data_IF_119015657169
#
_entry.id   IF_119015657169
#
_cell.length_a   1.000
_cell.length_b   1.000
_cell.length_c   1.000
_cell.angle_alpha   90.00
_cell.angle_beta   90.00
_cell.angle_gamma   90.00
#
_symmetry.space_group_name_H-M   'P 1'
#
loop_
_entity.id
_entity.type
_entity.pdbx_description
1 polymer ?
#
# COMPACT_ATOMS: atom_id res chain seq x y z
N UNK A 1 -5.61 12.15 -15.57
CA UNK A 1 -6.62 12.06 -15.16
C UNK A 1 -6.40 11.50 -14.06
N UNK A 2 -6.99 11.50 -12.92
CA UNK A 2 -6.60 11.39 -11.84
C UNK A 2 -7.27 9.70 -11.34
N UNK A 3 -8.33 9.71 -11.89
CA UNK A 3 -8.52 7.95 -11.65
C UNK A 3 -8.60 7.22 -12.70
N UNK A 4 -7.28 7.67 -13.58
CA UNK A 4 -6.47 6.74 -14.42
C UNK A 4 -5.64 6.10 -13.92
N UNK A 5 -5.11 4.51 -13.90
CA UNK A 5 -4.05 3.99 -13.53
C UNK A 5 -3.09 3.65 -14.61
N UNK A 6 -1.43 3.53 -14.49
CA UNK A 6 -0.99 3.24 -15.57
C UNK A 6 -1.30 2.18 -16.33
N UNK A 7 -0.43 1.61 -17.82
CA UNK A 7 -0.40 0.96 -18.20
C UNK A 7 -0.13 -0.98 -17.55
N UNK A 8 0.87 -0.45 -16.99
CA UNK A 8 1.28 -1.93 -16.02
C UNK A 8 0.86 -2.16 -14.87
N UNK A 9 -0.12 -1.39 -14.54
CA UNK A 9 -1.08 -1.34 -13.37
C UNK A 9 -2.60 -1.98 -13.85
N UNK A 10 -2.71 -2.75 -15.42
CA UNK A 10 -3.87 -2.74 -15.58
C UNK A 10 -4.61 -4.08 -14.76
N UNK A 11 -3.78 -4.99 -14.37
CA UNK A 11 -3.88 -6.45 -13.51
C UNK A 11 -5.28 -5.45 -11.75
N UNK A 12 -4.60 -4.41 -12.11
CA UNK A 12 -5.75 -3.56 -10.52
C UNK A 12 -6.74 -2.87 -11.16
N UNK A 13 -7.09 -3.03 -12.84
CA UNK A 13 -8.64 -2.63 -12.81
C UNK A 13 -9.76 -3.23 -12.57
N UNK A 14 -9.83 -4.41 -12.58
CA UNK A 14 -11.03 -5.32 -11.96
C UNK A 14 -11.69 -4.52 -10.53
N UNK A 15 -10.50 -4.42 -9.57
CA UNK A 15 -10.67 -4.30 -8.48
C UNK A 15 -11.13 -2.99 -8.14
N UNK A 16 -11.02 -1.58 -9.12
CA UNK A 16 -12.04 -0.51 -9.16
C UNK A 16 -12.88 -0.76 -9.67
N UNK A 17 -13.00 -1.72 -10.88
CA UNK A 17 -14.52 -1.56 -11.54
C UNK A 17 -15.41 -2.48 -10.97
N UNK A 18 -15.09 -3.27 -9.75
CA UNK A 18 -16.22 -3.84 -8.63
C UNK A 18 -16.76 -2.67 -7.48
N UNK A 19 -16.86 -1.69 -8.33
CA UNK A 19 -17.93 -0.90 -7.27
C UNK A 19 -17.48 0.40 -6.03
N UNK A 20 -16.11 0.50 -6.62
CA UNK A 20 -15.38 1.34 -5.58
C UNK A 20 -16.23 3.06 -5.94
N UNK A 21 -16.24 3.81 -5.04
CA UNK A 21 -16.90 5.31 -4.93
C UNK A 21 -15.38 6.13 -5.36
N UNK A 22 -16.25 7.51 -5.70
CA UNK A 22 -14.64 8.76 -6.34
C UNK A 22 -14.06 8.69 -5.39
N UNK A 23 -14.36 8.93 -4.23
CA UNK A 23 -13.53 9.45 -3.19
C UNK A 23 -12.66 7.86 -2.88
N UNK A 24 -12.75 6.77 -2.92
CA UNK A 24 -11.73 5.67 -2.67
C UNK A 24 -10.79 5.94 -3.81
N UNK A 25 -11.18 5.96 -5.75
CA UNK A 25 -10.46 5.80 -6.38
C UNK A 25 -9.84 6.91 -6.24
N UNK A 26 -9.88 8.31 -6.42
CA UNK A 26 -9.08 9.30 -5.92
C UNK A 26 -7.84 9.20 -4.80
N UNK A 27 -7.94 8.77 -4.17
CA UNK A 27 -7.43 8.32 -2.49
C UNK A 27 -6.38 7.25 -3.55
N UNK A 28 -6.84 6.05 -3.79
CA UNK A 28 -5.89 5.03 -4.19
C UNK A 28 -4.96 4.97 -5.57
N UNK A 29 -5.37 5.61 -6.67
CA UNK A 29 -5.33 5.32 -8.14
C UNK A 29 -3.81 6.47 -8.16
N UNK A 30 -3.70 7.49 -7.58
CA UNK A 30 -2.85 8.32 -7.16
C UNK A 30 -1.55 7.29 -6.64
N UNK A 31 -1.53 6.79 -5.47
CA UNK A 31 -0.93 6.32 -4.82
C UNK A 31 0.12 5.10 -4.75
N UNK A 32 -1.31 4.16 -5.53
CA UNK A 32 -0.15 3.11 -6.46
C UNK A 32 0.61 3.78 -7.81
N UNK A 33 -0.11 4.35 -8.08
CA UNK A 33 0.70 5.28 -9.33
C UNK A 33 2.26 5.19 -8.80
N UNK A 34 2.51 6.39 -7.76
CA UNK A 34 3.33 6.97 -7.38
C UNK A 34 4.22 5.13 -6.90
N UNK A 35 3.76 4.28 -6.23
CA UNK A 35 4.31 3.24 -5.58
C UNK A 35 4.72 2.28 -6.60
N UNK A 36 4.11 2.29 -8.05
CA UNK A 36 4.66 1.99 -9.20
C UNK A 36 6.14 2.32 -10.03
N UNK A 37 5.69 4.21 -9.81
CA UNK A 37 6.77 4.54 -10.15
C UNK A 37 8.23 4.64 -9.30
N UNK A 38 7.84 4.75 -7.95
CA UNK A 38 8.97 4.96 -7.24
C UNK A 38 9.83 3.46 -7.28
N UNK A 39 9.10 2.36 -7.17
CA UNK A 39 9.22 1.31 -6.90
C UNK A 39 8.81 0.43 -7.93
N UNK A 40 9.67 0.26 -9.10
CA UNK A 40 9.13 -0.02 -10.02
C UNK A 40 9.71 -1.69 -10.24
N UNK A 41 10.51 -2.04 -9.42
CA UNK A 41 10.83 -3.56 -9.08
C UNK A 41 9.54 -4.72 -8.64
N UNK A 42 8.54 -4.34 -8.10
CA UNK A 42 8.04 -4.41 -7.40
C UNK A 42 7.00 -4.76 -8.39
N UNK A 43 5.85 -5.99 -8.05
CA UNK A 43 4.73 -6.74 -9.00
C UNK A 43 3.45 -6.31 -8.31
N UNK A 44 2.66 -5.20 -9.29
CA UNK A 44 1.30 -5.34 -8.53
C UNK A 44 0.42 -6.74 -8.53
N UNK A 45 -0.70 -7.28 -7.66
CA UNK A 45 -1.49 -8.14 -7.58
C UNK A 45 -2.51 -7.90 -7.10
N UNK A 46 -3.86 -8.52 -7.38
CA UNK A 46 -4.88 -8.08 -6.18
C UNK A 46 -5.43 -9.69 -5.74
N UNK A 47 -5.26 -9.49 -4.31
CA UNK A 47 -5.59 -10.69 -3.75
C UNK A 47 -5.64 -10.03 -2.65
N UNK A 48 -7.08 -11.35 -1.92
CA UNK A 48 -7.78 -10.92 -0.86
C UNK A 48 -8.46 -9.71 -1.15
N UNK A 49 -8.86 -9.87 -2.14
CA UNK A 49 -9.97 -8.29 -2.37
C UNK A 49 -9.13 -7.34 -2.00
N UNK A 50 -7.80 -7.11 -2.26
CA UNK A 50 -6.99 -5.68 -2.19
C UNK A 50 -5.84 -5.66 -3.07
N UNK A 51 -5.49 -4.57 -3.19
CA UNK A 51 -4.55 -4.31 -4.62
C UNK A 51 -3.10 -4.29 -3.58
N UNK A 52 -1.83 -5.14 -4.15
CA UNK A 52 -0.93 -5.06 -3.42
C UNK A 52 0.33 -5.18 -4.28
N UNK A 53 1.71 -5.12 -3.68
CA UNK A 53 2.87 -4.86 -4.45
C UNK A 53 3.66 -6.33 -3.69
N UNK A 54 4.53 -6.91 -4.64
CA UNK A 54 5.60 -8.24 -3.76
C UNK A 54 6.63 -7.43 -4.69
N UNK A 55 7.15 -8.18 -4.12
CA UNK A 55 9.10 -8.29 -4.57
C UNK A 55 9.36 -9.92 -4.70
N UNK A 56 9.63 -9.99 -5.73
CA UNK A 56 10.38 -11.56 -5.94
C UNK A 56 9.47 -12.64 -5.57
N UNK A 57 8.05 -12.51 -5.54
CA UNK A 57 6.83 -13.57 -4.61
C UNK A 57 6.52 -12.84 -3.71
N UNK A 58 6.93 -12.50 -2.56
CA UNK A 58 6.97 -11.93 -1.22
C UNK A 58 6.20 -10.61 -1.33
N UNK A 59 5.15 -10.54 0.12
CA UNK A 59 4.31 -9.66 0.40
C UNK A 59 5.18 -8.19 0.46
N UNK A 60 4.88 -7.22 0.34
CA UNK A 60 5.82 -5.79 0.08
C UNK A 60 4.91 -4.92 1.05
N UNK A 61 3.50 -4.99 0.54
CA UNK A 61 2.73 -3.57 0.83
C UNK A 61 1.20 -3.60 0.34
N UNK A 62 0.21 -3.84 1.04
CA UNK A 62 -1.04 -3.68 0.48
C UNK A 62 -2.03 -2.46 0.98
N UNK A 63 -2.89 -2.35 0.55
CA UNK A 63 -4.17 -1.12 0.34
C UNK A 63 -5.26 -2.07 0.29
N UNK A 64 -6.45 -0.98 0.80
CA UNK A 64 -7.53 -0.97 1.04
C UNK A 64 -8.73 0.27 1.39
N UNK A 65 -9.03 0.99 1.38
CA UNK A 65 -10.29 1.57 1.77
C UNK A 65 -11.63 1.13 2.99
N UNK A 66 -11.62 1.80 4.18
CA UNK A 66 -12.57 2.23 4.42
C UNK A 66 -13.63 3.36 4.28
N UNK A 67 -15.09 3.68 5.01
CA UNK A 67 -15.63 4.65 4.41
C UNK A 67 -15.18 5.92 4.53
N UNK A 68 -14.01 5.95 5.05
CA UNK A 68 -13.40 7.69 5.78
C UNK A 68 -11.84 7.64 5.19
N UNK A 69 -11.28 6.45 5.45
CA UNK A 69 -10.17 6.11 5.75
C UNK A 69 -9.17 5.24 4.92
N UNK A 70 -8.03 5.60 4.06
CA UNK A 70 -6.90 4.61 3.57
C UNK A 70 -6.61 3.32 4.40
N UNK A 71 -6.36 2.03 4.07
CA UNK A 71 -5.70 1.56 4.81
C UNK A 71 -4.71 0.88 4.18
N UNK A 72 -3.57 1.10 5.20
CA UNK A 72 -2.16 0.37 3.88
C UNK A 72 -1.77 -0.80 5.10
N UNK A 73 -1.70 -1.65 4.43
CA UNK A 73 -1.39 -2.95 5.03
C UNK A 73 -0.07 -3.32 4.97
N UNK A 74 0.95 -3.76 6.57
CA UNK A 74 1.72 -4.29 6.74
C UNK A 74 2.24 -5.09 7.73
N UNK A 75 3.16 -5.72 7.10
CA UNK A 75 3.36 -7.28 7.91
C UNK A 75 3.23 -6.41 9.77
N UNK A 76 3.04 -6.97 10.45
CA UNK A 76 3.44 -6.98 11.67
C UNK A 76 4.68 -6.37 12.51
N UNK A 77 5.74 -6.88 11.90
CA UNK A 77 7.20 -6.63 12.20
C UNK A 77 7.18 -4.90 11.88
N UNK A 78 7.30 -4.79 10.52
CA UNK A 78 7.38 -3.53 9.88
C UNK A 78 6.37 -2.75 10.67
N UNK A 79 4.90 -2.41 10.80
CA UNK A 79 4.56 -1.40 11.62
C UNK A 79 4.45 -1.24 12.75
N UNK A 80 5.29 -2.61 13.71
CA UNK A 80 5.97 -2.15 14.69
C UNK A 80 7.19 -1.19 14.75
N UNK A 81 8.22 -1.33 13.77
CA UNK A 81 9.23 -0.54 13.03
C UNK A 81 8.93 1.01 13.31
N UNK A 82 7.43 1.25 12.46
CA UNK A 82 7.32 2.55 12.15
C UNK A 82 5.89 3.05 13.03
N UNK A 83 5.80 2.08 13.82
CA UNK A 83 4.36 3.03 14.32
C UNK A 83 4.45 4.09 15.00
N UNK A 84 5.64 4.40 15.92
CA UNK A 84 6.08 5.72 16.67
C UNK A 84 5.91 6.81 15.53
N UNK A 85 6.65 6.51 14.48
CA UNK A 85 6.51 7.62 13.23
C UNK A 85 5.20 7.85 12.38
N UNK A 86 4.23 6.91 12.51
CA UNK A 86 3.03 6.69 11.91
C UNK A 86 2.13 7.60 13.17
N UNK A 87 2.63 7.42 14.16
CA UNK A 87 1.51 8.08 15.14
C UNK A 87 1.71 9.59 15.25
N UNK A 88 3.36 10.02 15.14
CA UNK A 88 3.41 11.20 15.29
C UNK A 88 2.89 11.62 13.99
N UNK A 89 3.28 11.39 12.77
CA UNK A 89 2.39 11.71 11.80
C UNK A 89 0.95 11.97 12.31
N UNK A 90 0.36 12.03 13.00
CA UNK A 90 -1.40 12.38 13.18
C UNK A 90 -2.29 10.83 12.80
N UNK A 91 -1.06 10.04 12.43
CA UNK A 91 -1.95 8.68 11.76
C UNK A 91 -2.77 7.66 12.75
N UNK A 92 -3.30 6.37 12.40
CA UNK A 92 -3.71 5.56 13.38
C UNK A 92 -2.51 4.38 13.06
N UNK A 93 -2.11 3.94 14.00
CA UNK A 93 -1.57 2.50 13.57
C UNK A 93 -2.24 1.02 14.29
N UNK A 94 -2.69 -0.02 13.81
CA UNK A 94 -3.11 -0.86 14.21
C UNK A 94 -2.45 -2.11 14.33
N UNK A 95 -2.32 -3.45 14.38
CA UNK A 95 -1.49 -4.69 14.25
C UNK A 95 -1.27 -4.51 13.29
N UNK A 96 -1.73 -4.33 12.16
CA UNK A 96 -1.22 -4.72 10.78
C UNK A 96 -1.50 -3.85 9.46
N UNK A 97 -2.35 -2.63 10.59
CA UNK A 97 -2.79 -1.47 9.27
C UNK A 97 -2.18 0.08 9.68
N UNK A 98 -1.81 0.80 8.84
CA UNK A 98 -1.33 2.12 8.95
C UNK A 98 -2.67 2.66 8.08
N UNK A 99 -3.70 3.78 8.66
CA UNK A 99 -4.88 4.41 8.98
C UNK A 99 -5.00 5.79 8.90
N UNK A 100 -5.03 6.20 7.52
CA UNK A 100 -5.24 7.41 6.99
C UNK A 100 -6.29 8.72 6.81
N UNK A 101 -6.82 8.94 7.25
CA UNK A 101 -7.95 9.98 6.97
C UNK A 101 -7.94 10.40 5.46
N UNK A 102 -9.09 10.16 4.68
CA UNK A 102 -8.97 10.83 3.83
C UNK A 102 -8.89 12.12 3.25
N UNK A 103 -8.96 12.84 4.29
CA UNK A 103 -8.91 14.36 4.11
C UNK A 103 -7.21 14.63 4.24
N UNK A 104 -6.45 13.92 5.19
CA UNK A 104 -5.02 14.10 4.90
C UNK A 104 -4.55 13.61 3.89
N UNK A 105 -3.32 14.19 3.63
CA UNK A 105 -2.14 13.93 2.34
C UNK A 105 -1.51 12.55 3.43
N UNK A 106 -1.29 11.65 2.07
CA UNK A 106 -0.32 10.66 2.18
C UNK A 106 1.57 11.35 2.68
N UNK A 107 1.69 10.97 3.92
CA UNK A 107 3.05 11.05 3.96
C UNK A 107 4.08 9.87 3.23
N UNK A 108 4.47 10.49 2.00
CA UNK A 108 4.75 10.12 0.82
C UNK A 108 6.40 9.26 1.49
N UNK A 109 7.10 10.06 1.99
CA UNK A 109 8.57 10.09 2.47
C UNK A 109 8.44 8.87 3.57
N UNK A 110 7.33 8.67 4.69
CA UNK A 110 7.24 7.58 5.64
C UNK A 110 6.93 6.07 4.71
N UNK A 111 6.11 6.55 3.53
CA UNK A 111 5.33 5.28 3.39
C UNK A 111 6.66 4.93 2.24
N UNK A 112 7.52 5.73 1.34
CA UNK A 112 8.79 4.84 1.03
C UNK A 112 9.78 4.41 2.09
N UNK A 113 9.51 4.92 3.26
CA UNK A 113 10.70 4.12 4.11
C UNK A 113 10.25 2.70 4.48
N UNK A 114 8.69 2.95 4.81
CA UNK A 114 8.13 1.32 4.82
C UNK A 114 8.43 0.27 4.28
N UNK A 115 8.56 0.78 1.99
CA UNK A 115 8.24 -0.16 1.58
C UNK A 115 9.52 -0.59 1.48
N UNK A 116 10.89 0.27 1.46
CA UNK A 116 11.98 0.11 1.08
C UNK A 116 12.72 -1.15 2.50
N UNK A 117 12.12 -0.81 3.77
CA UNK A 117 12.54 -1.66 4.93
C UNK A 117 11.67 -2.81 4.20
N UNK A 118 10.75 -3.25 4.08
CA UNK A 118 9.99 -4.52 3.59
C UNK A 118 11.46 -5.19 2.97
N UNK A 119 11.57 -4.29 1.68
CA UNK A 119 12.50 -4.91 0.46
C UNK A 119 13.54 -5.45 1.01
N UNK A 120 14.08 -4.43 1.69
CA UNK A 120 15.49 -4.92 2.39
C UNK A 120 15.65 -5.90 3.24
N UNK A 121 14.96 -5.94 4.00
CA UNK A 121 14.85 -7.10 5.30
C UNK A 121 14.13 -8.45 4.54
N UNK A 122 13.31 -8.37 3.62
CA UNK A 122 12.87 -9.71 2.94
C UNK A 122 13.57 -10.41 1.50
N UNK A 123 14.64 -9.70 1.22
CA UNK A 123 15.46 -10.32 0.51
C UNK A 123 16.17 -11.65 0.22
N UNK A 124 15.95 -12.36 0.75
CA UNK A 124 16.47 -13.64 1.62
C UNK A 124 14.75 -14.29 1.43
N UNK A 125 13.72 -13.46 2.09
CA UNK A 125 12.34 -14.49 2.11
C UNK A 125 11.64 -15.19 0.58
N UNK A 126 11.50 -16.54 0.99
CA UNK A 126 11.04 -17.21 -0.24
C UNK A 126 9.55 -17.67 -0.25
N UNK A 127 9.04 -17.28 0.81
CA UNK A 127 7.22 -17.72 1.31
C UNK A 127 6.74 -16.16 1.28
N UNK A 128 5.72 -16.02 0.58
CA UNK A 128 4.67 -14.53 0.71
C UNK A 128 4.67 -14.02 1.87
N UNK A 129 4.55 -14.55 3.05
CA UNK A 129 4.90 -14.04 3.94
C UNK A 129 5.89 -14.23 4.98
N UNK A 130 6.27 -13.08 5.81
CA UNK A 130 7.48 -13.37 6.55
C UNK A 130 7.32 -14.21 7.50
N UNK A 131 8.28 -15.46 7.78
CA UNK A 131 8.30 -16.29 8.89
C UNK A 131 8.23 -15.92 10.39
#
# INVERSE_FOLDING_TARGET
MADQLHIDLAVLQPYFEAGKSSAQRAQLIPLLNWVHTTFPQLTPRVAWNQPMFTDHGTFIIGFSTAKDHLNIALETPTLDHFRAAIEANGDHATKMLWQINFKKPVNHDLLAQTIQYNIDTKQATTTFWRA
#
